data_IF_783818387162
#
_entry.id   IF_783818387162
#
_cell.length_a   1.000
_cell.length_b   1.000
_cell.length_c   1.000
_cell.angle_alpha   90.00
_cell.angle_beta   90.00
_cell.angle_gamma   90.00
#
_symmetry.space_group_name_H-M   'P 1'
#
loop_
_entity.id
_entity.type
_entity.pdbx_description
1 polymer ?
#
# COMPACT_ATOMS: atom_id res chain seq x y z
N UNK A 1 15.85 -11.64 5.15
CA UNK A 1 15.23 -11.56 6.32
C UNK A 1 14.88 -10.82 7.14
N UNK A 2 15.89 -10.23 8.12
CA UNK A 2 15.78 -8.93 8.85
C UNK A 2 15.43 -7.81 8.07
N UNK A 3 15.37 -7.93 7.17
CA UNK A 3 14.87 -6.26 6.14
C UNK A 3 13.42 -6.06 6.07
N UNK A 4 12.92 -7.55 5.85
CA UNK A 4 11.55 -7.91 6.00
C UNK A 4 11.03 -7.03 7.66
N UNK A 5 11.93 -7.68 8.55
CA UNK A 5 11.25 -7.68 10.14
C UNK A 5 11.45 -6.19 10.41
N UNK A 6 12.49 -5.30 9.78
CA UNK A 6 12.78 -3.93 9.81
C UNK A 6 11.54 -3.03 9.25
N UNK A 7 11.02 -3.67 7.86
CA UNK A 7 10.08 -2.67 7.39
C UNK A 7 8.62 -2.92 7.53
N UNK A 8 8.08 -4.21 8.37
CA UNK A 8 6.75 -4.84 8.42
C UNK A 8 6.96 -5.20 9.97
N UNK A 9 7.57 -5.65 11.12
CA UNK A 9 7.21 -5.70 12.35
C UNK A 9 6.95 -4.48 13.09
N UNK A 10 6.10 -4.60 13.98
CA UNK A 10 5.71 -3.08 14.79
C UNK A 10 6.31 -2.81 15.69
N UNK A 11 7.10 -3.93 16.56
CA UNK A 11 8.23 -3.67 17.42
C UNK A 11 9.26 -3.65 16.94
N UNK A 12 10.10 -2.48 16.79
CA UNK A 12 11.41 -2.42 16.68
C UNK A 12 12.85 -2.72 17.53
N UNK A 13 12.14 -2.73 18.79
CA UNK A 13 12.88 -2.97 20.00
C UNK A 13 13.61 -4.78 19.89
N UNK A 14 12.50 -5.57 19.77
CA UNK A 14 12.55 -6.63 19.57
C UNK A 14 13.14 -7.38 17.89
N UNK A 15 12.86 -6.67 17.37
CA UNK A 15 13.63 -6.55 16.30
C UNK A 15 15.08 -6.65 16.56
N UNK A 16 15.59 -5.37 17.12
CA UNK A 16 16.87 -5.07 17.06
C UNK A 16 17.29 -6.07 18.18
N UNK A 17 16.77 -6.63 19.23
CA UNK A 17 16.99 -8.13 20.07
C UNK A 17 17.68 -9.06 19.66
N UNK A 18 16.64 -9.14 18.60
CA UNK A 18 16.56 -10.60 17.50
C UNK A 18 17.66 -11.01 16.75
N UNK A 19 18.57 -9.42 15.95
CA UNK A 19 19.26 -9.05 15.45
C UNK A 19 20.68 -9.55 16.00
N UNK A 20 20.30 -8.64 17.05
CA UNK A 20 21.75 -9.03 18.30
C UNK A 20 21.97 -10.18 18.78
N UNK A 21 20.77 -10.94 19.42
CA UNK A 21 20.19 -12.66 18.92
C UNK A 21 21.29 -13.75 17.89
N UNK A 22 20.99 -12.93 17.16
CA UNK A 22 20.94 -13.92 15.65
C UNK A 22 22.61 -13.58 15.31
N UNK A 23 23.49 -12.49 15.52
CA UNK A 23 24.48 -11.90 15.63
C UNK A 23 25.86 -12.68 16.18
N UNK A 24 25.12 -12.60 17.81
CA UNK A 24 25.97 -13.69 18.60
C UNK A 24 25.68 -14.87 18.65
N UNK A 25 24.87 -15.63 17.67
CA UNK A 25 24.32 -17.04 17.49
C UNK A 25 23.38 -17.97 18.64
N UNK A 26 23.15 -18.70 18.04
CA UNK A 26 22.27 -19.52 19.29
C UNK A 26 20.68 -19.39 18.71
N UNK A 27 20.39 -18.56 18.23
CA UNK A 27 18.85 -17.75 17.47
C UNK A 27 18.87 -18.56 15.91
N UNK A 28 18.37 -19.57 15.83
CA UNK A 28 17.73 -20.14 14.83
C UNK A 28 16.67 -19.36 13.64
N UNK A 29 17.57 -19.62 12.17
CA UNK A 29 16.63 -18.76 11.02
C UNK A 29 14.99 -19.34 11.04
N UNK A 30 14.63 -20.65 11.60
CA UNK A 30 13.19 -20.80 11.41
C UNK A 30 12.73 -19.85 13.11
N UNK A 31 13.42 -19.17 13.27
CA UNK A 31 12.48 -18.77 14.68
C UNK A 31 12.48 -17.36 14.09
N UNK A 32 13.38 -16.69 13.48
CA UNK A 32 13.50 -15.58 12.75
C UNK A 32 12.17 -15.51 11.40
N UNK A 33 11.76 -16.72 10.97
CA UNK A 33 11.01 -16.83 9.48
C UNK A 33 9.93 -17.04 10.53
N UNK A 34 9.35 -17.88 11.65
CA UNK A 34 8.02 -17.76 11.96
C UNK A 34 7.51 -16.45 12.72
N UNK A 35 8.41 -15.61 13.05
CA UNK A 35 8.38 -14.41 13.62
C UNK A 35 7.68 -13.42 12.57
N UNK A 36 8.37 -13.47 10.86
CA UNK A 36 8.04 -12.77 10.24
C UNK A 36 7.13 -13.19 9.40
N UNK A 37 6.75 -14.30 9.81
CA UNK A 37 5.81 -14.80 9.34
C UNK A 37 3.85 -14.56 9.96
N UNK A 38 4.26 -14.37 11.36
CA UNK A 38 2.92 -14.26 11.63
C UNK A 38 3.13 -12.38 11.98
N UNK A 39 3.92 -11.77 11.48
CA UNK A 39 4.30 -10.17 11.55
C UNK A 39 3.24 -10.02 9.88
N UNK A 40 3.76 -10.79 8.84
CA UNK A 40 3.12 -10.55 8.06
C UNK A 40 1.41 -10.92 7.79
N UNK A 41 1.71 -12.10 8.40
CA UNK A 41 -0.04 -12.17 8.31
C UNK A 41 -0.88 -11.45 8.86
N UNK A 42 -0.72 -11.55 9.95
CA UNK A 42 -1.28 -9.92 10.78
C UNK A 42 -1.14 -8.56 9.90
N UNK A 43 -0.43 -7.97 9.16
CA UNK A 43 -0.51 -7.16 8.45
C UNK A 43 -1.27 -7.26 6.98
N UNK A 44 -1.18 -8.60 6.17
CA UNK A 44 -1.84 -8.76 5.17
C UNK A 44 -3.77 -9.49 5.32
N UNK A 45 -3.47 -9.62 6.74
CA UNK A 45 -5.24 -9.99 7.15
C UNK A 45 -6.19 -8.72 6.36
N UNK A 46 -6.15 -7.59 6.89
CA UNK A 46 -6.91 -6.55 6.62
C UNK A 46 -7.05 -6.80 5.29
N UNK A 47 -6.18 -6.47 4.58
CA UNK A 47 -5.70 -6.23 2.71
C UNK A 47 -6.64 -7.04 2.64
N UNK A 48 -6.31 -8.40 2.70
CA UNK A 48 -7.08 -9.35 2.17
C UNK A 48 -8.42 -9.99 2.21
N UNK A 49 -9.25 -9.51 3.56
CA UNK A 49 -10.37 -9.39 3.35
C UNK A 49 -11.16 -8.31 2.80
N UNK A 50 -10.57 -6.82 2.92
CA UNK A 50 -11.27 -5.89 1.76
C UNK A 50 -11.01 -6.50 0.35
N UNK A 51 -10.13 -6.49 0.23
CA UNK A 51 -9.90 -7.49 -1.30
C UNK A 51 -10.65 -8.42 -1.68
N UNK A 52 -11.04 -9.46 -0.70
CA UNK A 52 -12.20 -9.60 -0.61
C UNK A 52 -13.43 -9.55 -1.21
N UNK A 53 -13.97 -8.72 -0.19
CA UNK A 53 -15.04 -8.04 -0.23
C UNK A 53 -15.06 -7.44 -1.59
N UNK A 54 -14.22 -6.64 -2.27
CA UNK A 54 -14.76 -5.41 -3.56
C UNK A 54 -14.06 -6.31 -4.63
N UNK A 55 -13.86 -7.61 -4.62
CA UNK A 55 -13.58 -8.68 -6.06
C UNK A 55 -15.01 -9.25 -5.65
N UNK A 56 -16.15 -9.90 -4.98
CA UNK A 56 -17.07 -10.31 -4.85
C UNK A 56 -18.16 -9.63 -5.86
N UNK A 57 -18.04 -8.12 -5.65
CA UNK A 57 -18.88 -7.86 -6.23
C UNK A 57 -17.93 -6.26 -7.69
N UNK A 58 -17.60 -7.45 -8.54
CA UNK A 58 -17.19 -6.60 -9.79
C UNK A 58 -17.65 -5.09 -10.50
N UNK A 59 -19.29 -5.25 -10.18
CA UNK A 59 -19.45 -3.83 -10.91
C UNK A 59 -19.67 -2.73 -9.90
N UNK A 60 -19.39 -3.41 -8.49
CA UNK A 60 -19.09 -1.81 -7.40
C UNK A 60 -17.67 -1.71 -7.47
N UNK A 61 -16.69 -2.57 -8.02
CA UNK A 61 -15.44 -2.29 -8.07
C UNK A 61 -15.36 -1.16 -9.46
N UNK A 62 -15.59 -1.68 -10.56
CA UNK A 62 -15.77 -0.75 -11.82
C UNK A 62 -16.62 0.25 -11.52
N UNK A 63 -17.62 0.80 -10.63
CA UNK A 63 -17.72 2.22 -10.61
C UNK A 63 -17.22 2.79 -9.74
N UNK A 64 -16.30 2.16 -8.44
CA UNK A 64 -15.98 3.35 -7.56
C UNK A 64 -14.34 3.41 -8.58
N UNK A 65 -13.81 2.77 -9.70
CA UNK A 65 -12.64 3.11 -10.63
C UNK A 65 -13.30 4.31 -11.83
N UNK A 66 -14.40 4.39 -12.07
CA UNK A 66 -15.20 5.30 -13.32
C UNK A 66 -15.37 6.67 -12.15
N UNK A 67 -15.84 6.60 -10.67
CA UNK A 67 -16.11 8.10 -9.92
C UNK A 67 -14.60 8.50 -9.47
N UNK A 68 -13.70 7.58 -9.53
CA UNK A 68 -11.97 8.22 -9.22
C UNK A 68 -11.40 9.20 -10.61
N UNK A 69 -11.61 8.48 -11.72
CA UNK A 69 -11.82 8.70 -13.02
C UNK A 69 -12.46 10.07 -13.39
N UNK A 70 -13.62 10.06 -12.66
CA UNK A 70 -14.53 11.52 -13.16
C UNK A 70 -13.67 12.70 -12.39
N UNK A 71 -13.29 12.28 -11.06
CA UNK A 71 -12.82 13.15 -10.13
C UNK A 71 -11.49 13.62 -10.75
N UNK A 72 -10.72 13.25 -11.19
CA UNK A 72 -9.81 13.70 -11.79
C UNK A 72 -9.72 13.94 -13.13
N UNK A 73 -10.79 13.59 -13.79
CA UNK A 73 -11.27 14.43 -15.11
C UNK A 73 -11.68 15.63 -14.78
N UNK A 74 -12.39 16.06 -13.74
CA UNK A 74 -12.88 17.33 -13.48
C UNK A 74 -11.98 18.22 -13.28
N UNK A 75 -10.85 17.54 -12.35
CA UNK A 75 -9.63 18.80 -11.95
C UNK A 75 -9.13 18.70 -13.02
N UNK A 76 -8.27 17.70 -13.87
CA UNK A 76 -7.93 18.05 -14.94
C UNK A 76 -8.28 19.13 -16.24
N UNK A 77 -9.67 18.99 -16.50
CA UNK A 77 -10.37 20.28 -16.90
C UNK A 77 -10.40 21.58 -16.53
N UNK A 78 -10.25 21.65 -15.52
CA UNK A 78 -10.11 23.28 -14.80
C UNK A 78 -8.94 23.56 -15.03
N UNK A 79 -8.00 22.52 -15.02
CA UNK A 79 -6.41 23.06 -15.10
C UNK A 79 -5.86 23.18 -16.56
N UNK A 80 -6.12 22.09 -17.36
CA UNK A 80 -6.37 22.60 -18.87
C UNK A 80 -6.94 23.70 -18.79
N UNK A 81 -8.20 24.21 -19.03
CA UNK A 81 -8.65 25.48 -18.86
C UNK A 81 -7.86 26.73 -18.57
N UNK A 82 -7.50 26.49 -17.51
CA UNK A 82 -6.43 28.04 -16.82
C UNK A 82 -5.14 27.97 -17.60
N UNK A 83 -4.87 26.80 -18.01
CA UNK A 83 -3.74 27.08 -18.59
C UNK A 83 -3.58 27.05 -20.43
N UNK A 84 -5.13 26.80 -20.99
CA UNK A 84 -5.21 27.31 -22.13
C UNK A 84 -5.22 28.91 -22.24
N UNK A 85 -6.12 29.28 -21.36
CA UNK A 85 -6.55 30.66 -21.29
C UNK A 85 -5.36 31.67 -21.00
N UNK A 86 -4.03 30.96 -19.99
CA UNK A 86 -3.03 31.84 -19.98
C UNK A 86 -1.96 31.57 -20.89
N UNK A 87 -2.01 30.98 -22.29
CA UNK A 87 -1.57 30.71 -23.36
C UNK A 87 -2.18 31.24 -24.73
N UNK A 88 -3.39 31.96 -24.83
CA UNK A 88 -4.23 32.20 -25.51
C UNK A 88 -4.96 31.38 -26.46
N UNK A 89 -4.99 29.79 -26.20
CA UNK A 89 -5.47 29.28 -26.92
C UNK A 89 -6.76 28.88 -27.01
N UNK A 90 -7.99 28.53 -27.47
CA UNK A 90 -9.08 28.32 -27.88
C UNK A 90 -10.00 27.88 -26.76
N UNK A 91 -10.19 27.32 -25.66
CA UNK A 91 -11.02 26.58 -24.96
C UNK A 91 -12.36 26.64 -25.63
N UNK A 92 -12.49 25.35 -26.30
CA UNK A 92 -13.84 25.07 -26.91
C UNK A 92 -14.19 23.85 -25.48
N UNK A 93 -15.73 24.20 -25.32
CA UNK A 93 -16.37 23.56 -24.25
C UNK A 93 -16.73 22.07 -24.72
#
# INVERSE_FOLDING_TARGET
MFTYLDAFHSDKVRVAEMKAHYQRGGLGDRQCKNELETCLQTLLAPIRERRATFIQDKGMLLELLRQGSERAHHLTQQTLHEVKRGLGLPVLF
#
